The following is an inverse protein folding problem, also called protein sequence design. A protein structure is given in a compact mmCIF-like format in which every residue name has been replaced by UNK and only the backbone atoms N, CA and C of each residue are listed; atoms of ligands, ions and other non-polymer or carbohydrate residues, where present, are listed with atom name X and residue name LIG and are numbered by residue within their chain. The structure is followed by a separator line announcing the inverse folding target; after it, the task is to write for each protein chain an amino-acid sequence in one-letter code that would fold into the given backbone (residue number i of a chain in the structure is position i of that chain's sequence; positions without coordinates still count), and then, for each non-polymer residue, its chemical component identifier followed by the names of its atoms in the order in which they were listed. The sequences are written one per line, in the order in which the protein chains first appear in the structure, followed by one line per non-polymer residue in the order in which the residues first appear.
data_IF_830592513471
#
_entry.id   IF_830592513471
#
_cell.length_a   1.000
_cell.length_b   1.000
_cell.length_c   1.000
_cell.angle_alpha   90.00
_cell.angle_beta   90.00
_cell.angle_gamma   90.00
#
_symmetry.space_group_name_H-M   'P 1'
#
loop_
_entity.id
_entity.type
_entity.pdbx_description
1 polymer ?
#
# COMPACT_ATOMS: atom_id res chain seq x y z
N UNK A 1 -15.73 -22.87 6.23
CA UNK A 1 -14.14 -23.09 5.79
C UNK A 1 -14.43 -23.97 4.99
N UNK A 2 -13.79 -23.43 3.66
CA UNK A 2 -13.25 -23.78 2.35
C UNK A 2 -11.77 -23.71 1.99
N UNK A 3 -11.17 -24.78 2.28
CA UNK A 3 -9.57 -24.67 1.86
C UNK A 3 -9.73 -24.06 0.32
N UNK A 4 -9.04 -23.17 -0.03
CA UNK A 4 -8.65 -23.29 -1.57
C UNK A 4 -8.22 -24.49 -1.85
N UNK A 5 -8.57 -25.25 -2.67
CA UNK A 5 -8.05 -26.74 -3.21
C UNK A 5 -6.93 -26.45 -4.05
N UNK A 6 -5.67 -26.33 -4.05
CA UNK A 6 -4.65 -26.30 -5.26
C UNK A 6 -3.21 -25.55 -4.25
N UNK A 7 -2.38 -26.82 -4.18
CA UNK A 7 -0.96 -26.76 -3.59
C UNK A 7 0.07 -25.29 -4.57
N UNK A 8 -0.35 -24.53 -4.61
CA UNK A 8 0.42 -23.25 -4.76
C UNK A 8 -0.09 -22.34 -3.55
N UNK A 9 1.38 -22.15 -3.19
CA UNK A 9 1.84 -21.03 -2.39
C UNK A 9 1.23 -19.60 -3.06
N UNK A 10 0.58 -18.54 -2.77
CA UNK A 10 0.19 -17.49 -3.15
C UNK A 10 1.24 -17.15 -3.97
N UNK A 11 0.60 -15.93 -4.87
CA UNK A 11 1.45 -15.30 -5.53
C UNK A 11 1.20 -13.57 -5.79
N UNK A 12 2.28 -12.64 -5.16
CA UNK A 12 2.00 -11.48 -4.69
C UNK A 12 2.84 -10.86 -5.57
N UNK A 13 2.33 -9.33 -6.14
CA UNK A 13 3.63 -9.05 -7.16
C UNK A 13 3.65 -7.17 -5.80
N UNK A 14 4.59 -7.53 -5.67
CA UNK A 14 5.49 -6.03 -5.16
C UNK A 14 5.50 -4.75 -6.02
N UNK A 15 5.03 -3.87 -6.33
CA UNK A 15 4.96 -2.73 -6.80
C UNK A 15 5.91 -1.31 -6.80
N UNK A 16 7.05 -0.93 -6.96
CA UNK A 16 7.94 -0.15 -5.92
C UNK A 16 6.93 0.88 -6.87
N UNK A 17 7.50 2.52 -5.97
CA UNK A 17 7.64 3.61 -6.75
C UNK A 17 7.67 4.60 -5.88
N UNK A 18 9.03 4.19 -5.08
CA UNK A 18 10.16 5.51 -4.75
C UNK A 18 9.40 5.50 -2.90
N UNK A 19 9.82 6.43 -2.95
CA UNK A 19 9.87 7.41 -1.30
C UNK A 19 10.76 6.38 -0.38
N UNK A 20 10.83 7.08 0.79
CA UNK A 20 12.25 6.96 2.00
C UNK A 20 12.44 5.42 2.20
N UNK A 21 11.59 4.53 1.93
CA UNK A 21 11.56 3.13 1.87
C UNK A 21 13.03 2.93 0.81
N UNK A 22 12.58 3.38 -0.40
CA UNK A 22 13.78 3.26 -1.56
C UNK A 22 15.29 3.67 -1.82
N UNK A 23 15.32 5.01 -0.20
CA UNK A 23 16.48 6.07 -0.51
C UNK A 23 17.77 5.32 0.06
N UNK A 24 18.35 6.17 -0.57
CA UNK A 24 20.48 5.92 -0.04
C UNK A 24 20.51 7.42 0.28
N UNK A 25 21.69 7.66 1.40
CA UNK A 25 22.55 8.59 1.43
C UNK A 25 23.20 8.90 0.35
N UNK A 26 22.99 10.12 -0.74
CA UNK A 26 23.95 10.84 -1.41
C UNK A 26 24.23 12.04 -1.18
N UNK A 27 24.79 12.65 -2.08
CA UNK A 27 26.08 14.16 -1.78
C UNK A 27 24.64 15.04 -1.62
N UNK A 28 23.82 15.13 -2.15
CA UNK A 28 22.54 16.05 -2.09
C UNK A 28 21.00 15.68 -0.67
N UNK A 29 21.49 14.58 -0.31
CA UNK A 29 20.80 14.23 1.05
C UNK A 29 20.09 12.47 0.94
N UNK A 30 18.92 12.64 0.89
CA UNK A 30 18.32 10.78 0.30
C UNK A 30 17.53 11.19 -0.54
N UNK A 31 18.11 10.53 -1.55
CA UNK A 31 17.54 10.25 -2.72
C UNK A 31 16.49 8.76 -3.13
N UNK A 32 15.67 8.29 -4.02
CA UNK A 32 15.23 7.03 -4.35
C UNK A 32 16.30 6.25 -4.99
N UNK A 33 16.87 5.46 -4.80
CA UNK A 33 17.78 4.20 -5.55
C UNK A 33 17.49 2.82 -5.97
N UNK A 34 16.56 2.55 -4.64
CA UNK A 34 16.52 1.24 -4.25
C UNK A 34 15.42 0.27 -5.56
N UNK A 35 15.80 -0.62 -5.92
CA UNK A 35 14.50 -0.61 -6.99
C UNK A 35 13.49 -2.14 -6.07
N UNK A 36 12.39 -2.61 -6.68
CA UNK A 36 11.51 -3.39 -6.28
C UNK A 36 12.22 -5.13 -5.90
N UNK A 37 13.29 -5.62 -6.79
CA UNK A 37 13.93 -6.42 -6.46
C UNK A 37 14.88 -6.06 -5.17
N UNK A 38 15.52 -5.28 -4.59
CA UNK A 38 16.47 -4.85 -3.84
C UNK A 38 15.56 -5.23 -2.29
N UNK A 39 14.07 -4.48 -2.31
CA UNK A 39 13.25 -3.96 -1.20
C UNK A 39 12.71 -5.11 -0.89
N UNK A 40 12.58 -6.02 -2.07
CA UNK A 40 12.21 -7.45 -1.55
C UNK A 40 13.26 -8.42 -1.48
N UNK A 41 14.41 -8.45 -1.88
CA UNK A 41 15.72 -8.82 -1.19
C UNK A 41 15.46 -8.97 0.00
N UNK A 42 15.77 -8.02 0.74
CA UNK A 42 15.51 -7.82 2.02
C UNK A 42 14.76 -8.34 3.35
N UNK A 43 14.14 -9.34 2.87
CA UNK A 43 12.89 -9.65 3.40
C UNK A 43 12.72 -10.94 2.82
N UNK A 44 13.42 -11.47 1.87
CA UNK A 44 12.64 -12.96 0.96
C UNK A 44 12.74 -13.84 1.90
N UNK A 45 13.40 -13.66 1.98
CA UNK A 45 13.62 -15.31 4.32
C UNK A 45 12.37 -14.98 4.73
N UNK A 46 11.85 -14.45 4.70
CA UNK A 46 10.64 -14.04 6.14
C UNK A 46 9.26 -14.13 5.57
N UNK A 47 9.26 -14.38 3.99
CA UNK A 47 8.13 -14.30 3.21
C UNK A 47 7.53 -15.67 2.82
N UNK A 48 5.76 -15.79 3.30
CA UNK A 48 5.21 -17.06 3.20
C UNK A 48 4.76 -17.56 2.01
N UNK A 49 5.24 -16.74 1.17
CA UNK A 49 4.48 -16.90 -0.69
C UNK A 49 5.91 -16.53 -1.85
N UNK A 50 5.41 -16.60 -2.36
CA UNK A 50 6.30 -16.09 -4.01
C UNK A 50 6.27 -14.20 -3.83
N UNK A 51 6.55 -13.85 -4.22
CA UNK A 51 6.31 -12.12 -4.41
C UNK A 51 6.88 -11.91 -5.71
N UNK A 52 6.38 -11.09 -6.70
CA UNK A 52 7.48 -11.09 -7.99
C UNK A 52 7.68 -9.17 -8.26
N UNK A 53 8.57 -8.49 -7.70
CA UNK A 53 9.02 -7.34 -8.28
C UNK A 53 9.14 -6.57 -9.69
N UNK A 54 8.42 -5.49 -9.33
CA UNK A 54 8.17 -4.69 -10.53
C UNK A 54 8.18 -2.92 -10.40
N UNK A 55 9.09 -2.66 -10.67
CA UNK A 55 9.31 -1.22 -11.01
C UNK A 55 7.99 -0.25 -11.70
N UNK A 56 7.61 0.76 -11.17
CA UNK A 56 6.73 1.61 -11.71
C UNK A 56 7.33 2.75 -11.79
N UNK A 57 8.08 3.63 -10.87
CA UNK A 57 8.46 5.01 -10.46
C UNK A 57 9.46 4.43 -9.79
N UNK A 58 10.38 5.76 -9.55
CA UNK A 58 12.02 6.10 -8.44
C UNK A 58 11.71 7.11 -8.27
N UNK A 59 10.51 7.90 -7.77
CA UNK A 59 10.29 8.98 -7.10
C UNK A 59 9.76 9.43 -5.68
N UNK A 60 10.21 10.67 -5.56
CA UNK A 60 9.52 11.26 -3.53
C UNK A 60 8.29 11.57 -4.17
N UNK A 61 7.54 10.87 -2.83
CA UNK A 61 6.16 11.01 -3.10
C UNK A 61 5.58 12.61 -3.33
N UNK A 62 5.96 13.32 -2.51
CA UNK A 62 5.64 14.95 -2.42
C UNK A 62 5.76 15.48 -4.27
N UNK A 63 6.33 14.48 -4.91
CA UNK A 63 6.10 14.89 -6.44
C UNK A 63 4.79 14.20 -7.42
N UNK A 64 4.08 13.38 -6.40
CA UNK A 64 3.09 12.50 -7.03
C UNK A 64 1.83 13.73 -7.20
N UNK A 65 1.30 13.56 -8.33
CA UNK A 65 0.09 14.34 -9.24
C UNK A 65 -0.56 13.00 -9.58
N UNK A 66 -1.78 13.85 -10.06
CA UNK A 66 -2.86 12.63 -10.83
C UNK A 66 -2.95 11.97 -11.82
N UNK A 67 -1.79 12.14 -12.54
CA UNK A 67 -1.27 11.20 -13.45
C UNK A 67 -0.68 10.61 -13.39
N UNK A 68 0.13 10.29 -11.94
CA UNK A 68 0.90 9.28 -11.65
C UNK A 68 -0.16 8.04 -11.05
N UNK A 69 -1.35 9.12 -9.91
CA UNK A 69 -2.06 8.18 -9.94
C UNK A 69 -2.80 6.89 -10.54
N UNK A 70 -3.47 7.44 -11.82
CA UNK A 70 -3.76 7.19 -13.03
C UNK A 70 -2.83 5.52 -13.41
N UNK A 71 -1.61 6.53 -13.59
CA UNK A 71 -0.23 4.93 -14.08
C UNK A 71 -0.15 4.33 -13.04
N UNK A 72 -0.24 4.52 -11.71
CA UNK A 72 -0.06 3.55 -10.89
C UNK A 72 -1.38 2.38 -10.81
N UNK A 73 -2.62 3.61 -10.95
CA UNK A 73 -4.09 2.47 -11.15
C UNK A 73 -3.80 1.66 -12.54
N UNK A 74 -3.49 1.96 -13.63
CA UNK A 74 -3.53 0.70 -14.32
C UNK A 74 -2.44 0.02 -14.19
N UNK A 75 -1.28 0.11 -13.73
CA UNK A 75 -0.27 -1.33 -13.45
C UNK A 75 -0.91 -1.77 -12.51
N UNK A 76 -1.55 -1.53 -11.22
CA UNK A 76 -2.26 -2.10 -10.15
C UNK A 76 -2.89 -3.18 -10.79
N UNK A 77 -4.51 -2.70 -11.89
CA UNK A 77 -5.05 -3.56 -12.70
C UNK A 77 -4.36 -4.25 -13.48
N UNK A 78 -3.51 -3.90 -13.87
CA UNK A 78 -2.52 -5.31 -14.69
C UNK A 78 -2.26 -6.35 -13.77
N UNK A 79 -1.52 -6.05 -13.04
CA UNK A 79 -1.19 -6.74 -12.04
C UNK A 79 -2.08 -7.65 -11.33
N UNK A 80 -2.99 -7.24 -10.73
CA UNK A 80 -4.31 -8.09 -10.34
C UNK A 80 -4.64 -9.31 -11.11
N UNK A 81 -4.68 -9.28 -12.59
CA UNK A 81 -4.84 -10.28 -13.96
C UNK A 81 -3.78 -11.46 -13.51
N UNK A 82 -2.29 -11.48 -12.97
CA UNK A 82 -2.01 -12.40 -12.60
C UNK A 82 -1.20 -12.77 -11.44
N UNK A 83 -1.75 -12.25 -10.50
CA UNK A 83 -1.52 -12.25 -8.81
C UNK A 83 -2.61 -12.46 -8.09
N UNK A 84 -2.60 -12.89 -6.81
CA UNK A 84 -3.44 -12.84 -5.87
C UNK A 84 -3.65 -11.94 -4.89
N UNK A 85 -2.94 -10.55 -5.33
CA UNK A 85 -2.89 -9.82 -4.91
C UNK A 85 -1.68 -8.58 -4.91
N UNK A 86 -1.67 -7.35 -5.04
CA UNK A 86 -0.61 -6.68 -4.90
C UNK A 86 -0.41 -5.63 -3.58
N UNK A 87 1.19 -5.58 -3.28
CA UNK A 87 1.79 -4.60 -2.59
C UNK A 87 2.47 -3.98 -3.19
N UNK A 88 2.65 -2.38 -2.86
CA UNK A 88 2.90 -1.17 -3.40
C UNK A 88 3.86 -1.17 -2.08
N UNK A 89 5.10 -0.37 -2.33
CA UNK A 89 5.69 0.49 -2.00
C UNK A 89 5.87 1.63 -2.30
N UNK A 90 5.29 3.26 -0.97
CA UNK A 90 5.28 4.12 -1.60
C UNK A 90 6.01 4.92 -0.33
N UNK A 91 6.36 6.44 -0.77
CA UNK A 91 6.29 7.58 -0.07
C UNK A 91 5.46 8.09 0.97
N UNK A 92 5.84 8.43 2.23
CA UNK A 92 4.63 8.46 3.05
C UNK A 92 4.22 9.69 3.04
N UNK A 93 4.45 10.29 2.36
CA UNK A 93 3.92 11.85 2.70
C UNK A 93 2.21 12.02 1.77
N UNK A 94 2.33 11.24 0.88
CA UNK A 94 1.22 11.06 0.30
C UNK A 94 0.32 9.85 -0.46
N UNK A 95 0.44 8.84 0.89
CA UNK A 95 0.53 7.69 0.58
C UNK A 95 -0.89 7.44 0.95
N UNK A 96 -1.37 8.22 1.84
CA UNK A 96 -2.74 8.47 2.14
C UNK A 96 -3.72 8.40 1.10
N UNK A 97 -3.32 9.75 0.50
CA UNK A 97 -3.69 10.35 -1.19
C UNK A 97 -4.25 9.09 -2.21
N UNK A 98 -2.82 8.42 -2.24
CA UNK A 98 -2.80 7.47 -3.18
C UNK A 98 -3.65 6.32 -2.89
N UNK A 99 -3.72 5.89 -1.49
CA UNK A 99 -4.31 4.97 -0.93
C UNK A 99 -5.89 4.63 -1.37
N UNK A 100 -6.36 6.41 -1.13
CA UNK A 100 -7.64 6.92 -1.50
C UNK A 100 -7.79 7.05 -2.87
N UNK A 101 -7.25 7.41 -3.83
CA UNK A 101 -7.65 7.90 -4.98
C UNK A 101 -7.41 5.85 -5.84
N UNK A 102 -6.70 5.11 -5.57
CA UNK A 102 -6.61 3.68 -5.72
C UNK A 102 -7.79 2.72 -5.25
N UNK A 103 -8.26 3.49 -4.22
CA UNK A 103 -10.03 2.75 -3.60
C UNK A 103 -10.73 3.02 -4.60
N UNK A 104 -10.92 4.23 -5.26
CA UNK A 104 -12.09 4.82 -5.84
C UNK A 104 -11.84 4.63 -7.99
N UNK A 105 -10.16 4.33 -8.11
CA UNK A 105 -9.92 4.02 -9.59
C UNK A 105 -9.86 2.85 -9.36
N UNK A 106 -10.28 1.76 -8.93
CA UNK A 106 -10.31 0.17 -8.87
C UNK A 106 -11.34 -0.11 -7.68
N UNK A 107 -12.62 -0.32 -7.94
CA UNK A 107 -13.34 -0.44 -7.52
C UNK A 107 -13.74 -2.27 -7.24
N UNK A 108 -14.58 -2.39 -5.79
CA UNK A 108 -15.10 -3.80 -6.29
C UNK A 108 -13.77 -5.01 -6.36
N UNK A 109 -12.59 -4.76 -5.99
CA UNK A 109 -11.51 -5.80 -6.17
C UNK A 109 -11.58 -7.34 -5.20
N UNK A 110 -11.39 -8.14 -6.01
CA UNK A 110 -12.04 -9.38 -4.74
C UNK A 110 -10.52 -9.58 -4.47
N UNK A 111 -9.36 -9.09 -4.76
CA UNK A 111 -8.10 -9.54 -4.15
C UNK A 111 -7.73 -7.70 -3.67
N UNK A 112 -6.34 -8.56 -2.54
CA UNK A 112 -5.88 -7.07 -1.96
C UNK A 112 -5.03 -6.48 -2.83
N UNK A 113 -5.38 -5.20 -2.45
CA UNK A 113 -4.16 -3.86 -2.76
C UNK A 113 -3.81 -3.53 -1.84
N UNK A 114 -2.24 -3.82 -1.24
CA UNK A 114 -2.23 -3.27 0.12
C UNK A 114 -0.93 -1.89 -0.13
N UNK A 115 -0.71 -0.79 0.35
CA UNK A 115 0.18 0.16 0.42
C UNK A 115 1.01 -0.10 1.89
N UNK A 116 2.40 0.74 1.38
CA UNK A 116 3.06 0.33 2.55
C UNK A 116 4.40 1.24 2.32
N UNK A 117 4.99 1.91 3.05
CA UNK A 117 6.03 2.35 3.33
C UNK A 117 7.30 2.18 4.05
N UNK A 118 8.12 3.17 4.83
CA UNK A 118 9.04 3.51 6.29
C UNK A 118 9.26 5.02 5.82
N UNK A 119 9.15 4.99 7.53
CA UNK A 119 9.87 6.84 7.67
C UNK A 119 11.33 6.73 7.85
N UNK A 120 11.43 5.27 7.47
CA UNK A 120 13.90 5.49 7.48
C UNK A 120 13.68 4.29 6.71
N UNK A 121 14.84 4.82 6.16
CA UNK A 121 15.18 4.41 4.56
C UNK A 121 15.68 3.08 4.70
N UNK A 122 15.37 1.54 3.94
CA UNK A 122 15.86 -0.05 4.11
C UNK A 122 17.20 0.12 4.64
N UNK A 123 18.50 0.95 4.07
CA UNK A 123 19.45 1.17 4.52
C UNK A 123 19.82 1.03 6.33
N UNK A 124 18.93 2.01 6.57
CA UNK A 124 19.18 2.58 8.28
C UNK A 124 18.68 0.96 9.02
N UNK A 125 20.02 1.35 9.99
CA UNK A 125 20.23 -0.04 10.94
C UNK A 125 18.74 0.16 11.56
N UNK A 126 18.27 0.91 12.34
CA UNK A 126 16.71 0.83 12.59
C UNK A 126 15.42 1.27 12.59
N UNK A 127 15.18 0.71 10.56
CA UNK A 127 14.26 1.04 10.26
C UNK A 127 13.09 0.18 10.20
N UNK A 128 11.79 0.82 10.05
CA UNK A 128 10.83 -0.05 10.20
C UNK A 128 10.33 -0.69 8.93
N UNK A 129 11.54 -0.58 7.51
CA UNK A 129 10.65 -0.93 6.63
C UNK A 129 10.29 -2.52 6.17
N UNK A 130 11.49 -3.61 7.10
CA UNK A 130 11.34 -4.81 6.60
C UNK A 130 10.25 -4.87 7.45
N UNK A 131 9.87 -4.55 8.64
CA UNK A 131 8.57 -5.00 9.03
C UNK A 131 7.51 -4.44 8.30
N UNK A 132 7.26 -3.28 7.82
CA UNK A 132 6.19 -2.53 7.24
C UNK A 132 5.71 -3.89 5.94
N UNK A 133 7.35 -4.32 4.69
CA UNK A 133 6.68 -5.03 3.69
C UNK A 133 6.22 -6.24 4.22
N UNK A 134 7.14 -6.68 5.38
CA UNK A 134 6.54 -8.29 5.65
C UNK A 134 5.41 -8.26 6.06
N UNK A 135 4.73 -7.13 7.02
CA UNK A 135 3.32 -6.91 7.68
C UNK A 135 2.57 -7.06 6.46
N UNK A 136 2.95 -6.34 5.70
CA UNK A 136 1.93 -5.91 4.31
C UNK A 136 1.58 -7.25 3.65
N UNK A 137 2.71 -7.96 3.05
CA UNK A 137 2.70 -9.28 2.39
C UNK A 137 2.01 -10.02 3.35
N UNK A 138 2.28 -10.55 4.90
CA UNK A 138 0.87 -11.13 5.25
C UNK A 138 -0.23 -10.76 5.17
N UNK A 139 -0.64 -10.10 5.36
CA UNK A 139 -1.80 -9.42 5.36
C UNK A 139 -2.69 -9.47 4.08
N UNK A 140 -2.25 -9.54 3.11
CA UNK A 140 -2.11 -9.37 1.40
C UNK A 140 -2.97 -10.73 1.20
N UNK A 141 -1.99 -11.48 2.09
CA UNK A 141 -2.47 -13.22 1.94
C UNK A 141 -3.46 -13.62 2.88
N UNK A 142 -3.80 -12.79 4.45
CA UNK A 142 -5.14 -12.79 4.81
C UNK A 142 -6.12 -13.20 4.71
N UNK A 143 -7.03 -14.04 4.82
CA UNK A 143 -8.22 -14.83 3.91
C UNK A 143 -9.72 -13.57 4.37
N UNK A 144 -10.11 -13.33 3.39
CA UNK A 144 -11.27 -12.21 2.95
C UNK A 144 -10.83 -11.28 3.01
N UNK A 145 -9.01 -10.57 3.05
CA UNK A 145 -8.63 -9.54 2.59
C UNK A 145 -8.77 -9.19 0.93
N UNK A 146 -9.54 -7.88 0.89
CA UNK A 146 -10.01 -7.77 -0.37
C UNK A 146 -10.13 -6.22 -0.32
N UNK A 147 -9.75 -5.38 -1.55
CA UNK A 147 -9.95 -4.19 -2.10
C UNK A 147 -8.44 -3.60 -1.31
N UNK A 148 -8.23 -1.96 -1.15
CA UNK A 148 -7.18 -0.95 -0.77
C UNK A 148 -7.28 -1.20 0.57
N UNK A 149 -6.10 -1.31 0.82
CA UNK A 149 -5.65 -0.75 2.59
C UNK A 149 -4.01 0.01 2.59
N UNK A 150 -3.96 0.65 3.41
CA UNK A 150 -2.60 1.06 3.96
C UNK A 150 -2.05 0.40 5.33
N UNK A 151 -1.07 -0.45 5.27
CA UNK A 151 -0.34 -1.13 6.14
C UNK A 151 0.78 -0.28 6.51
N UNK A 152 1.10 -0.20 7.65
CA UNK A 152 2.22 0.47 8.38
C UNK A 152 1.94 0.40 10.18
N UNK A 153 2.88 0.31 10.85
CA UNK A 153 3.23 0.14 11.96
C UNK A 153 2.36 -0.99 12.82
N UNK A 154 2.16 -2.30 11.85
CA UNK A 154 1.60 -3.40 12.63
C UNK A 154 0.07 -3.11 12.62
N UNK A 155 -0.64 -2.11 11.37
CA UNK A 155 -1.84 -1.59 11.61
C UNK A 155 -2.52 -1.64 9.71
N UNK A 156 -3.32 -2.45 9.94
CA UNK A 156 -4.14 -2.10 8.50
C UNK A 156 -5.25 -0.77 8.73
N UNK A 157 -5.22 -0.40 7.24
CA UNK A 157 -6.11 1.04 7.71
C UNK A 157 -7.13 0.69 6.06
N UNK A 158 -8.28 1.22 5.83
CA UNK A 158 -9.30 1.07 5.07
C UNK A 158 -8.69 2.20 3.71
N UNK A 159 -7.84 2.04 2.81
CA UNK A 159 -7.76 3.18 2.02
C UNK A 159 -7.72 4.36 1.95
N UNK A 160 -9.31 4.29 2.07
CA UNK A 160 -10.36 5.63 2.18
C UNK A 160 -10.42 6.49 3.25
N UNK A 161 -9.75 5.52 4.51
CA UNK A 161 -9.78 6.33 5.94
C UNK A 161 -8.26 6.26 6.77
N UNK A 162 -7.29 6.75 5.73
CA UNK A 162 -5.78 6.69 6.11
C UNK A 162 -5.72 7.96 6.49
N UNK A 163 -4.64 8.69 7.13
CA UNK A 163 -4.49 9.23 7.29
C UNK A 163 -3.17 9.80 8.13
N UNK A 164 -2.03 10.71 7.26
CA UNK A 164 -0.85 10.54 8.08
C UNK A 164 -1.11 11.68 9.13
N UNK A 165 -0.51 11.62 10.28
CA UNK A 165 -0.89 12.03 11.52
C UNK A 165 0.75 12.23 12.12
N UNK A 166 1.46 11.93 11.86
CA UNK A 166 3.02 12.48 12.47
C UNK A 166 3.74 11.98 11.45
N UNK A 167 5.08 12.88 11.24
CA UNK A 167 6.10 13.07 10.35
C UNK A 167 7.10 12.54 10.34
N UNK A 168 7.79 12.12 11.63
CA UNK A 168 8.51 11.18 12.72
C UNK A 168 8.72 9.76 12.99
N UNK A 169 7.57 10.29 13.85
CA UNK A 169 7.31 8.57 14.48
C UNK A 169 6.86 7.66 13.47
N UNK A 170 7.72 6.51 13.99
CA UNK A 170 6.96 4.74 13.14
C UNK A 170 5.18 4.75 12.94
N UNK A 171 4.57 5.33 14.45
CA UNK A 171 3.29 5.20 14.28
C UNK A 171 2.74 6.48 13.92
N UNK A 172 2.55 6.60 12.25
CA UNK A 172 2.57 7.74 11.37
C UNK A 172 1.10 7.45 11.02
N UNK A 173 0.70 7.03 11.08
CA UNK A 173 -0.72 6.78 10.41
C UNK A 173 -1.86 6.50 11.11
N UNK A 174 -2.81 6.76 11.04
CA UNK A 174 -4.01 6.66 11.65
C UNK A 174 -5.52 6.43 10.97
N UNK A 175 -6.37 6.10 11.33
CA UNK A 175 -7.78 5.70 10.51
C UNK A 175 -9.03 6.57 11.38
N UNK A 176 -9.26 7.66 10.04
CA UNK A 176 -10.13 8.56 10.53
C UNK A 176 -11.48 8.22 10.52
N UNK A 177 -12.21 8.41 11.55
CA UNK A 177 -13.66 8.11 11.90
C UNK A 177 -14.34 6.97 11.59
N UNK A 178 -13.14 5.86 11.77
CA UNK A 178 -13.59 4.36 11.27
C UNK A 178 -12.64 3.44 11.76
N UNK A 179 -12.84 2.54 12.64
CA UNK A 179 -11.69 1.67 13.01
C UNK A 179 -10.72 1.20 12.18
N UNK A 180 -9.64 0.85 13.07
CA UNK A 180 -8.53 -0.29 12.52
C UNK A 180 -9.04 -1.14 12.04
N UNK A 181 -8.37 -1.56 10.43
CA UNK A 181 -8.92 -2.75 9.94
C UNK A 181 -8.71 -4.12 10.28
N UNK A 182 -7.37 -4.37 11.01
CA UNK A 182 -6.52 -5.05 11.70
C UNK A 182 -5.09 -4.55 12.23
N UNK A 183 -5.30 -5.29 13.08
CA UNK A 183 -3.74 -5.14 13.91
C UNK A 183 -2.90 -6.32 13.55
N UNK A 184 -1.85 -6.69 12.82
CA UNK A 184 -0.85 -7.17 12.73
C UNK A 184 0.46 -7.23 13.94
N UNK A 185 0.66 -8.45 14.22
CA UNK A 185 1.98 -8.72 15.42
C UNK A 185 2.58 -9.86 14.78
N UNK A 186 3.40 -10.47 15.00
CA UNK A 186 5.02 -11.42 14.44
C UNK A 186 3.70 -12.83 14.59
N UNK A 187 2.82 -12.98 15.17
CA UNK A 187 2.31 -14.30 15.54
C UNK A 187 1.05 -14.94 14.77
N UNK A 188 0.00 -13.31 14.63
CA UNK A 188 -1.44 -13.30 14.34
C UNK A 188 -1.76 -11.79 13.84
N UNK A 189 -2.88 -12.14 12.72
CA UNK A 189 -3.57 -10.61 11.99
C UNK A 189 -5.01 -11.21 13.26
N UNK A 190 -5.28 -10.08 13.49
CA UNK A 190 -6.37 -9.74 14.17
C UNK A 190 -7.35 -8.52 13.67
N UNK A 191 -8.22 -9.20 12.38
CA UNK A 191 -8.88 -8.69 11.89
C UNK A 191 -10.48 -8.25 12.83
N UNK A 192 -10.80 -6.75 12.57
CA UNK A 192 -12.05 -6.01 13.25
C UNK A 192 -12.44 -5.79 12.41
N UNK A 193 -12.82 -5.21 11.26
CA UNK A 193 -13.72 -4.99 10.00
C UNK A 193 -13.19 -6.21 8.84
N UNK A 194 -14.89 -6.53 8.70
CA UNK A 194 -14.58 -7.35 7.66
C UNK A 194 -14.51 -6.22 5.95
N UNK A 195 -13.85 -6.98 5.06
CA UNK A 195 -14.01 -5.87 3.98
C UNK A 195 -15.40 -6.06 3.09
N UNK A 196 -15.82 -5.15 2.51
CA UNK A 196 -17.12 -4.87 2.53
C UNK A 196 -17.62 -5.71 1.34
N UNK A 197 -18.36 -7.01 1.51
CA UNK A 197 -19.01 -7.56 0.83
C UNK A 197 -19.05 -7.03 -0.68
N UNK A 198 -18.85 -7.32 -1.94
CA UNK A 198 -19.32 -6.43 -3.01
C UNK A 198 -19.89 -6.88 -3.82
N UNK A 199 -21.41 -6.42 -4.19
CA UNK A 199 -22.79 -6.74 -4.37
C UNK A 199 -22.46 -7.03 -5.87
N UNK A 200 -21.68 -6.64 -6.54
CA UNK A 200 -21.19 -6.69 -7.99
C UNK A 200 -20.24 -8.08 -8.33
N UNK A 201 -20.51 -8.30 -9.35
CA UNK A 201 -19.36 -9.08 -9.73
C UNK A 201 -18.49 -8.56 -10.73
N UNK A 202 -17.12 -8.59 -10.48
CA UNK A 202 -15.43 -7.96 -10.81
C UNK A 202 -15.76 -6.30 -10.74
N UNK A 203 -14.26 -6.30 -10.93
CA UNK A 203 -13.37 -5.04 -10.79
C UNK A 203 -13.92 -3.99 -11.74
N UNK A 204 -14.25 -2.93 -10.78
CA UNK A 204 -14.11 -1.60 -11.74
C UNK A 204 -13.17 -0.79 -11.75
N UNK A 205 -12.85 -0.73 -12.65
CA UNK A 205 -11.77 0.05 -13.72
C UNK A 205 -11.97 1.60 -13.94
N UNK A 206 -11.02 2.53 -13.42
CA UNK A 206 -11.14 4.01 -13.89
C UNK A 206 -10.05 4.68 -13.92
N UNK A 207 -9.84 5.21 -15.30
CA UNK A 207 -8.22 4.95 -15.40
C UNK A 207 -8.16 6.64 -15.43
N UNK A 208 -9.46 7.65 -15.23
CA UNK A 208 -8.96 8.74 -14.97
C UNK A 208 -9.70 9.76 -13.85
N UNK A 209 -9.14 10.68 -13.28
CA UNK A 209 -9.86 11.84 -12.39
C UNK A 209 -10.47 12.72 -13.45
N UNK A 210 -11.19 13.68 -12.46
CA UNK A 210 -11.65 14.87 -12.33
C UNK A 210 -11.00 15.73 -12.11
N UNK A 211 -10.36 17.16 -12.84
CA UNK A 211 -9.54 18.06 -12.55
C UNK A 211 -10.29 18.75 -11.85
N UNK A 212 -11.60 19.07 -12.59
CA UNK A 212 -12.46 20.47 -11.87
C UNK A 212 -12.72 19.95 -10.74
N UNK A 213 -12.00 19.51 -9.84
CA UNK A 213 -12.54 19.60 -8.51
C UNK A 213 -11.37 20.63 -7.06
N UNK A 214 -12.56 21.26 -6.55
CA UNK A 214 -11.92 22.05 -5.48
C UNK A 214 -12.62 21.43 -3.91
N UNK A 215 -11.61 21.36 -3.21
CA UNK A 215 -11.93 21.67 -1.90
C UNK A 215 -11.93 22.56 -0.86
N UNK A 216 -12.81 23.40 -0.75
CA UNK A 216 -13.25 24.79 -0.16
C UNK A 216 -13.32 24.18 1.07
N UNK A 217 -12.21 24.91 2.33
CA UNK A 217 -12.88 24.44 3.72
C UNK A 217 -13.28 26.05 4.18
N UNK A 218 -14.22 26.11 3.94
CA UNK A 218 -15.10 26.79 5.06
C UNK A 218 -14.35 27.22 6.56
N UNK A 219 -14.42 28.79 6.76
CA UNK A 219 -13.75 29.05 7.94
C UNK A 219 -14.53 30.52 8.13
N UNK A 220 -14.86 30.77 9.76
CA UNK A 220 -15.80 32.05 10.19
C UNK A 220 -15.36 33.13 9.28
N UNK A 221 -16.09 34.57 8.52
CA UNK A 221 -15.48 35.26 8.08
C UNK A 221 -15.23 35.16 6.63
N UNK A 222 -15.51 34.12 6.02
CA UNK A 222 -15.44 33.82 4.43
C UNK A 222 -17.15 34.05 4.27
#
# INVERSE_FOLDING_TARGET
MRRRNGDGMGKLILLATGGTIACTPGDSGLSPTLRAADLLASVRQSLPCEVVPRDVFLMDSSNMQPEEWCALAKAVHAALAECDGVVITHGTDTMAYTAAALSYLIQYSAKPIVLTGAQRPLSDAITDARRNLRDSVRFALHEGVRGVYLVFDGKAILGTRARKVRSKSYNAFESINYPVAAFIDERRILQYVEAPCAPQPGVQFYDALCPCVCVLKLIPGM
#
